data_IF_580204092279
#
_entry.id   IF_580204092279
#
_cell.length_a   1.000
_cell.length_b   1.000
_cell.length_c   1.000
_cell.angle_alpha   90.00
_cell.angle_beta   90.00
_cell.angle_gamma   90.00
#
_symmetry.space_group_name_H-M   'P 1'
#
loop_
_entity.id
_entity.type
_entity.pdbx_description
1 polymer ?
#
# COMPACT_ATOMS: atom_id res chain seq x y z
N UNK A 1 -13.89 -13.21 0.58
CA UNK A 1 -14.81 -11.86 1.20
C UNK A 1 -16.11 -12.15 1.73
N UNK A 2 -15.53 -11.81 3.10
CA UNK A 2 -16.70 -12.09 4.44
C UNK A 2 -17.08 -11.25 4.58
N UNK A 3 -18.82 -11.29 4.49
CA UNK A 3 -20.09 -10.18 4.50
C UNK A 3 -19.42 -9.52 5.42
N UNK A 4 -19.81 -7.81 5.28
CA UNK A 4 -19.59 -6.95 6.47
C UNK A 4 -20.12 -7.20 7.81
N UNK A 5 -19.69 -7.19 8.68
CA UNK A 5 -20.43 -7.02 10.29
C UNK A 5 -21.71 -6.90 10.17
N UNK A 6 -22.67 -6.76 11.27
CA UNK A 6 -23.68 -5.78 11.24
C UNK A 6 -23.87 -4.94 11.28
N UNK A 7 -22.33 -4.43 12.34
CA UNK A 7 -22.01 -3.25 13.21
C UNK A 7 -21.37 -2.66 11.53
N UNK A 8 -20.53 -3.22 10.64
CA UNK A 8 -20.29 -1.90 9.38
C UNK A 8 -21.59 -1.71 8.31
N UNK A 9 -22.44 -2.69 8.34
CA UNK A 9 -23.52 -2.14 7.33
C UNK A 9 -24.20 -1.33 7.59
N UNK A 10 -24.41 -0.92 9.00
CA UNK A 10 -25.05 0.01 9.95
C UNK A 10 -24.64 0.82 10.05
N UNK A 11 -23.23 1.09 10.47
CA UNK A 11 -22.18 2.05 10.11
C UNK A 11 -22.00 3.05 8.14
N UNK A 12 -22.25 1.79 7.37
CA UNK A 12 -22.51 2.82 6.22
C UNK A 12 -23.05 3.08 5.78
N UNK A 13 -24.49 2.25 6.26
CA UNK A 13 -25.78 3.26 5.81
C UNK A 13 -26.24 4.38 6.71
N UNK A 14 -25.15 4.83 8.15
CA UNK A 14 -25.22 6.25 8.64
C UNK A 14 -24.42 7.02 8.60
N UNK A 15 -23.55 6.83 6.98
CA UNK A 15 -22.57 7.74 6.72
C UNK A 15 -23.49 9.01 6.48
N UNK A 16 -22.73 10.27 6.31
CA UNK A 16 -23.07 11.47 6.04
C UNK A 16 -23.04 11.69 4.55
N UNK A 17 -23.87 12.57 3.64
CA UNK A 17 -23.74 12.68 2.48
C UNK A 17 -22.61 12.89 1.88
N UNK A 18 -21.99 13.64 2.79
CA UNK A 18 -20.41 14.32 2.31
C UNK A 18 -19.02 12.70 2.48
N UNK A 19 -19.74 11.89 3.64
CA UNK A 19 -18.49 10.95 3.64
C UNK A 19 -19.09 9.76 2.83
N UNK A 20 -19.85 9.55 2.37
CA UNK A 20 -20.84 8.92 1.42
C UNK A 20 -20.26 8.71 -0.03
N UNK A 21 -19.96 10.44 -0.35
CA UNK A 21 -19.48 11.16 -1.21
C UNK A 21 -18.00 11.09 -1.84
N UNK A 22 -16.91 10.75 -0.29
CA UNK A 22 -15.58 11.01 -0.07
C UNK A 22 -15.51 9.42 -0.69
N UNK A 23 -16.28 8.26 -0.06
CA UNK A 23 -15.91 6.78 -0.19
C UNK A 23 -16.17 6.39 -1.46
N UNK A 24 -17.12 6.79 -2.31
CA UNK A 24 -17.18 6.83 -3.76
C UNK A 24 -16.18 7.27 -4.46
N UNK A 25 -15.67 8.71 -3.81
CA UNK A 25 -14.21 8.80 -5.24
C UNK A 25 -13.72 8.35 -4.57
N UNK A 26 -12.91 7.50 -3.32
CA UNK A 26 -11.39 7.06 -3.13
C UNK A 26 -11.64 5.91 -3.58
N UNK A 27 -12.75 4.86 -3.28
CA UNK A 27 -13.21 3.86 -4.15
C UNK A 27 -12.89 4.03 -6.11
N UNK A 28 -13.10 4.68 -6.53
CA UNK A 28 -12.77 5.35 -7.71
C UNK A 28 -11.33 5.48 -8.54
N UNK A 29 -10.85 6.48 -7.40
CA UNK A 29 -9.35 6.07 -7.40
C UNK A 29 -8.83 5.40 -7.37
N UNK A 30 -8.96 4.19 -6.39
CA UNK A 30 -8.14 3.60 -5.91
C UNK A 30 -8.41 2.04 -6.71
N UNK A 31 -9.63 2.20 -8.06
CA UNK A 31 -9.92 1.10 -8.87
C UNK A 31 -10.61 0.04 -8.24
N UNK A 32 -11.17 -0.07 -7.12
CA UNK A 32 -11.90 -0.57 -6.50
C UNK A 32 -13.29 -0.53 -6.58
N UNK A 33 -14.57 -1.62 -6.06
CA UNK A 33 -15.53 -0.96 -5.32
C UNK A 33 -16.07 -0.65 -3.74
N UNK A 34 -16.66 0.18 -3.44
CA UNK A 34 -17.12 0.34 -2.18
C UNK A 34 -17.34 -0.57 -1.50
N UNK A 35 -17.80 -1.42 -1.72
CA UNK A 35 -17.98 -2.77 -0.72
C UNK A 35 -16.86 -2.94 -0.41
N UNK A 36 -15.70 -3.10 -1.13
CA UNK A 36 -13.85 -3.76 -0.96
C UNK A 36 -13.33 -2.97 -0.19
N UNK A 37 -13.13 -1.57 -0.08
CA UNK A 37 -12.70 -0.53 0.29
C UNK A 37 -13.29 -0.30 2.02
N UNK A 38 -14.89 -0.68 2.17
CA UNK A 38 -15.54 -0.04 3.71
C UNK A 38 -14.51 -0.47 4.74
N UNK A 39 -14.63 -2.29 4.39
CA UNK A 39 -13.75 -2.80 5.70
C UNK A 39 -12.33 -1.93 6.70
N UNK A 40 -11.77 -1.40 5.30
CA UNK A 40 -9.79 -0.77 5.90
C UNK A 40 -10.61 0.46 6.37
N UNK A 41 -11.42 1.32 5.50
CA UNK A 41 -11.69 2.89 6.18
C UNK A 41 -12.65 2.89 7.60
N UNK A 42 -13.35 1.10 7.66
CA UNK A 42 -13.88 1.40 9.38
C UNK A 42 -12.88 1.20 9.92
N UNK A 43 -11.82 0.10 9.83
CA UNK A 43 -11.53 -0.41 11.01
C UNK A 43 -9.94 0.88 11.16
N UNK A 44 -9.87 1.59 10.22
CA UNK A 44 -8.59 2.64 10.19
C UNK A 44 -8.97 3.90 10.16
N UNK A 45 -9.82 4.36 9.41
CA UNK A 45 -10.63 5.60 8.90
C UNK A 45 -9.79 6.20 7.89
N UNK A 46 -10.82 7.04 7.85
CA UNK A 46 -10.32 7.50 5.95
C UNK A 46 -9.20 8.21 5.66
N UNK A 47 -8.36 9.03 6.73
CA UNK A 47 -7.50 9.52 6.07
C UNK A 47 -6.16 8.43 6.09
N UNK A 48 -6.18 7.50 7.52
CA UNK A 48 -5.11 6.30 6.74
C UNK A 48 -5.27 5.81 5.24
N UNK A 49 -6.41 5.46 4.63
CA UNK A 49 -7.15 4.90 3.90
C UNK A 49 -6.72 5.95 2.43
N UNK A 50 -6.64 7.38 2.46
CA UNK A 50 -6.44 7.86 1.57
C UNK A 50 -5.07 8.05 1.52
N UNK A 51 -4.27 7.96 2.56
CA UNK A 51 -2.94 8.29 2.26
C UNK A 51 -2.37 7.21 1.39
N UNK A 52 -2.88 6.23 2.06
CA UNK A 52 -2.22 4.78 1.31
C UNK A 52 -2.27 4.54 0.02
N UNK A 53 -4.22 4.60 -0.64
CA UNK A 53 -4.25 5.37 -1.66
C UNK A 53 -3.13 6.48 -2.74
N UNK A 54 -3.29 7.34 -2.13
CA UNK A 54 -2.01 8.02 -2.83
C UNK A 54 -0.70 7.33 -2.95
N UNK A 55 -0.20 7.00 -1.69
CA UNK A 55 1.19 6.44 -1.95
C UNK A 55 1.13 5.02 -2.75
N UNK A 56 0.22 4.29 -3.06
CA UNK A 56 0.23 3.27 -4.19
C UNK A 56 0.00 4.36 -5.52
N UNK A 57 -0.57 5.18 -5.63
CA UNK A 57 -0.55 5.68 -7.40
C UNK A 57 1.13 6.58 -7.40
N UNK A 58 1.39 7.05 -6.48
CA UNK A 58 2.60 7.92 -6.70
C UNK A 58 3.79 6.31 -6.81
N UNK A 59 3.57 5.34 -6.16
CA UNK A 59 4.49 4.29 -6.53
C UNK A 59 4.31 3.84 -8.23
N UNK A 60 3.01 3.61 -8.25
CA UNK A 60 2.68 3.16 -9.95
C UNK A 60 3.28 4.42 -11.12
N UNK A 61 3.10 5.81 -10.66
CA UNK A 61 3.86 7.08 -11.20
C UNK A 61 5.48 7.00 -11.56
N UNK A 62 6.51 6.70 -10.08
CA UNK A 62 7.47 6.47 -10.08
C UNK A 62 8.17 4.91 -10.81
N UNK A 63 7.03 3.68 -10.98
CA UNK A 63 7.44 3.14 -11.56
C UNK A 63 6.90 2.95 -12.97
N UNK A 64 6.07 3.76 -13.67
CA UNK A 64 6.00 4.38 -14.83
C UNK A 64 7.14 5.49 -15.57
N UNK A 65 7.78 6.04 -14.55
CA UNK A 65 8.73 7.06 -14.88
C UNK A 65 10.20 6.69 -15.09
N UNK A 66 10.21 5.27 -14.24
CA UNK A 66 11.35 4.32 -14.63
C UNK A 66 12.29 4.67 -13.20
N UNK A 67 11.60 5.60 -12.88
CA UNK A 67 12.45 6.03 -10.93
C UNK A 67 12.72 4.37 -10.07
N UNK A 68 11.93 3.24 -10.25
CA UNK A 68 12.57 1.97 -9.74
C UNK A 68 13.75 1.34 -10.14
N UNK A 69 14.49 0.56 -9.32
CA UNK A 69 15.58 -0.30 -10.05
C UNK A 69 15.19 -2.19 -9.63
N UNK A 70 15.31 -2.17 -10.69
CA UNK A 70 15.30 -3.74 -10.21
C UNK A 70 15.51 -4.58 -9.12
N UNK A 71 15.17 -5.26 -8.26
CA UNK A 71 15.43 -5.89 -6.90
C UNK A 71 16.69 -6.88 -7.13
N UNK A 72 16.76 -7.76 -8.23
CA UNK A 72 18.12 -8.29 -8.89
C UNK A 72 19.17 -7.71 -8.45
N UNK A 73 19.39 -6.24 -9.64
CA UNK A 73 20.41 -5.34 -9.43
C UNK A 73 20.69 -4.75 -8.02
N UNK A 74 19.70 -4.12 -7.15
CA UNK A 74 19.82 -4.03 -6.16
C UNK A 74 20.41 -5.11 -5.19
N UNK A 75 20.31 -5.80 -5.57
CA UNK A 75 20.87 -7.54 -4.41
C UNK A 75 22.10 -7.66 -4.93
N UNK A 76 22.51 -7.69 -6.21
CA UNK A 76 23.94 -7.89 -7.19
C UNK A 76 24.73 -6.62 -6.21
N UNK A 77 24.48 -5.25 -6.32
CA UNK A 77 25.20 -4.13 -5.84
C UNK A 77 26.02 -4.62 -4.71
N UNK A 78 24.20 -4.89 -3.66
CA UNK A 78 24.70 -5.12 -1.92
C UNK A 78 25.47 -6.31 -2.31
N UNK A 79 25.66 -7.75 -2.91
CA UNK A 79 26.59 -8.20 -2.70
C UNK A 79 28.05 -7.95 -2.91
N UNK A 80 28.07 -7.16 -3.68
CA UNK A 80 29.76 -6.53 -4.54
C UNK A 80 30.19 -6.15 -3.54
N UNK A 81 29.28 -5.11 -2.75
CA UNK A 81 29.79 -3.92 -1.08
C UNK A 81 30.24 -5.28 -0.39
N UNK A 82 29.60 -6.19 0.09
CA UNK A 82 29.84 -7.02 1.20
C UNK A 82 30.72 -7.82 0.55
N UNK A 83 31.18 -7.98 -0.37
CA UNK A 83 32.47 -9.10 -0.88
C UNK A 83 33.71 -8.23 -0.91
N UNK A 84 33.23 -6.73 -0.87
CA UNK A 84 34.71 -5.80 -0.80
C UNK A 84 35.11 -5.37 0.29
N UNK A 85 33.60 -5.50 1.31
CA UNK A 85 34.14 -4.78 2.89
C UNK A 85 34.60 -5.89 4.07
N UNK A 86 33.53 -7.10 3.25
CA UNK A 86 33.32 -7.91 4.42
C UNK A 86 34.82 -8.77 4.37
N UNK A 87 35.69 -8.61 5.26
CA UNK A 87 36.92 -9.34 5.23
C UNK A 87 36.53 -10.87 5.82
N UNK A 88 36.65 -11.82 5.12
CA UNK A 88 36.43 -12.84 5.39
C UNK A 88 37.55 -13.57 6.57
N UNK A 89 37.05 -14.47 7.77
CA UNK A 89 37.98 -15.00 8.18
C UNK A 89 38.51 -16.11 7.63
N UNK A 90 39.45 -15.82 6.91
CA UNK A 90 39.96 -17.11 6.35
C UNK A 90 41.45 -17.39 6.91
N UNK A 91 41.46 -18.37 7.07
CA UNK A 91 42.61 -18.90 7.91
C UNK A 91 42.93 -18.14 9.58
N UNK A 92 42.64 -19.34 10.56
CA UNK A 92 42.81 -19.73 11.41
C UNK A 92 43.34 -21.26 10.99
N UNK A 93 44.15 -22.55 10.56
CA UNK A 93 45.57 -22.30 10.66
C UNK A 93 45.61 -23.44 11.72
#
# INVERSE_FOLDING_TARGET
>A
MDLPSQKQAAALAALSAADSARLERLASKANVSVDSIWPEIYLYGFDDIEDSVQANLNADEDIAAGCTVAHDDVMAQARRILDANVRGKRKAG
#
